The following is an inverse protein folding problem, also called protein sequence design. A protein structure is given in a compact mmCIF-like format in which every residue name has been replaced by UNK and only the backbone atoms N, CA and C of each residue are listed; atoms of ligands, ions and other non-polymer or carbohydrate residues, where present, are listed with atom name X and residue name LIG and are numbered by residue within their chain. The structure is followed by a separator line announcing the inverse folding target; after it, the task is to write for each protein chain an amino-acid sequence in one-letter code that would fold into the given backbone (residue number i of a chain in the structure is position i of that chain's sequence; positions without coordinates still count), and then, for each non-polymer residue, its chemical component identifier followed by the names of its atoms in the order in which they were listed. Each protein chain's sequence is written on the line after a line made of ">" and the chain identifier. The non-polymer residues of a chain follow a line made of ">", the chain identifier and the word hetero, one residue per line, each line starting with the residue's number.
data_IF_042319663678
#
_entry.id   IF_042319663678
#
_cell.length_a   1.000
_cell.length_b   1.000
_cell.length_c   1.000
_cell.angle_alpha   90.00
_cell.angle_beta   90.00
_cell.angle_gamma   90.00
#
_symmetry.space_group_name_H-M   'P 1'
#
loop_
_entity.id
_entity.type
_entity.pdbx_description
1 polymer ?
#
# COMPACT_ATOMS: atom_id res chain seq x y z
N UNK A 1 -14.53 5.95 14.49
CA UNK A 1 -13.36 7.00 15.11
C UNK A 1 -13.82 7.78 14.68
N UNK A 2 -14.91 8.96 15.33
CA UNK A 2 -15.23 9.76 14.84
C UNK A 2 -14.04 10.91 15.05
N UNK A 3 -13.11 10.95 16.50
CA UNK A 3 -11.81 11.63 16.61
C UNK A 3 -10.90 11.86 15.63
N UNK A 4 -10.73 10.83 14.64
CA UNK A 4 -9.70 10.80 13.78
C UNK A 4 -9.63 10.80 12.18
N UNK A 5 -11.18 12.15 12.37
CA UNK A 5 -11.34 12.41 11.13
C UNK A 5 -10.51 13.25 10.29
N UNK A 6 -10.31 14.35 11.40
CA UNK A 6 -9.70 15.57 11.04
C UNK A 6 -8.12 15.39 10.68
N UNK A 7 -6.92 13.87 10.87
CA UNK A 7 -6.09 13.92 10.47
C UNK A 7 -6.01 12.96 9.36
N UNK A 8 -7.43 12.14 8.89
CA UNK A 8 -7.65 11.12 7.99
C UNK A 8 -8.26 12.56 6.77
N UNK A 9 -8.54 13.37 7.23
CA UNK A 9 -9.10 14.31 6.08
C UNK A 9 -7.97 15.23 4.75
N UNK A 10 -6.68 14.66 5.08
CA UNK A 10 -6.19 15.44 3.93
C UNK A 10 -6.00 14.02 3.42
N UNK A 11 -5.94 12.88 3.53
CA UNK A 11 -5.90 11.64 2.66
C UNK A 11 -7.50 11.55 1.86
N UNK A 12 -8.73 11.48 2.70
CA UNK A 12 -10.43 11.54 2.60
C UNK A 12 -10.52 12.60 1.30
N UNK A 13 -9.62 13.48 1.28
CA UNK A 13 -10.31 15.15 -0.24
C UNK A 13 -9.03 14.43 -0.83
N UNK A 14 -8.60 13.38 -1.18
CA UNK A 14 -7.82 12.90 -2.39
C UNK A 14 -9.21 12.84 -3.25
N UNK A 15 -9.60 13.00 -4.72
CA UNK A 15 -10.06 12.31 -5.90
C UNK A 15 -10.07 11.41 -5.97
N UNK A 16 -9.17 10.28 -5.80
CA UNK A 16 -8.70 9.04 -6.22
C UNK A 16 -7.84 8.67 -5.08
N UNK A 17 -8.04 7.38 -4.09
CA UNK A 17 -7.27 7.09 -3.32
C UNK A 17 -6.50 5.96 -3.34
N UNK A 18 -5.40 6.11 -3.49
CA UNK A 18 -4.14 5.13 -3.56
C UNK A 18 -3.82 3.61 -2.87
N UNK A 19 -3.09 2.75 -3.21
CA UNK A 19 -2.14 1.61 -1.96
C UNK A 19 -1.73 2.55 -1.24
N UNK A 20 -0.87 4.12 -1.53
CA UNK A 20 -0.04 4.11 -0.52
C UNK A 20 -1.08 5.12 0.42
N UNK A 21 -1.99 5.88 0.15
CA UNK A 21 -3.11 6.21 0.72
C UNK A 21 -3.88 5.83 1.79
N UNK A 22 -4.26 4.52 1.44
CA UNK A 22 -5.31 3.20 2.19
C UNK A 22 -4.36 2.87 3.58
N UNK A 23 -2.76 2.65 3.12
CA UNK A 23 -1.92 1.94 3.94
C UNK A 23 -1.79 3.27 5.30
N UNK A 24 -1.85 4.64 4.50
CA UNK A 24 -1.60 5.79 5.75
C UNK A 24 -2.66 6.18 6.14
N UNK A 25 -3.91 5.79 5.84
CA UNK A 25 -5.25 6.07 6.02
C UNK A 25 -5.18 4.79 7.68
N UNK A 26 -4.75 3.52 7.18
CA UNK A 26 -5.14 2.40 8.08
C UNK A 26 -4.41 2.62 9.13
N UNK A 27 -2.90 3.16 9.33
CA UNK A 27 -1.51 3.28 9.92
C UNK A 27 -2.59 4.50 11.03
N UNK A 28 -3.22 5.39 10.62
CA UNK A 28 -4.17 6.39 11.42
C UNK A 28 -4.70 6.37 12.25
N UNK A 29 -5.54 5.68 11.74
CA UNK A 29 -7.20 4.88 12.26
C UNK A 29 -6.50 3.83 13.00
N UNK A 30 -5.50 2.63 12.79
CA UNK A 30 -5.99 1.88 13.71
C UNK A 30 -4.08 1.54 14.60
N UNK A 31 -3.53 2.46 14.39
CA UNK A 31 -1.92 3.16 15.06
C UNK A 31 -1.43 1.56 15.28
N UNK A 32 -0.86 0.99 16.53
CA UNK A 32 -0.39 0.03 16.71
C UNK A 32 -1.12 -0.95 16.89
N UNK A 33 -2.51 -1.11 16.72
CA UNK A 33 -3.43 -2.32 16.61
C UNK A 33 -3.28 -2.51 15.03
N UNK A 34 -2.91 -1.85 14.20
CA UNK A 34 -2.35 -1.94 12.63
C UNK A 34 -1.50 -2.69 12.77
N UNK A 35 -0.58 -3.51 13.32
CA UNK A 35 0.49 -3.93 13.45
C UNK A 35 0.14 -5.81 14.08
N UNK A 36 -1.12 -5.53 15.22
CA UNK A 36 -1.31 -6.87 15.65
C UNK A 36 -2.77 -7.56 14.33
N UNK A 37 -3.24 -6.20 13.24
CA UNK A 37 -4.05 -7.19 12.13
C UNK A 37 -3.67 -7.53 11.04
N UNK A 38 -1.94 -6.85 11.15
CA UNK A 38 -1.43 -6.82 9.56
C UNK A 38 -1.92 -8.13 8.42
N UNK A 39 -1.66 -9.33 9.28
CA UNK A 39 -1.91 -10.46 8.42
C UNK A 39 -3.39 -10.93 7.68
N UNK A 40 -4.67 -10.17 8.87
CA UNK A 40 -6.11 -10.03 8.31
C UNK A 40 -6.14 -9.47 7.02
N UNK A 41 -5.37 -7.89 7.31
CA UNK A 41 -5.40 -6.71 6.32
C UNK A 41 -4.74 -7.09 4.86
N UNK A 42 -3.84 -7.92 4.98
CA UNK A 42 -3.12 -8.43 3.46
C UNK A 42 -4.12 -9.21 2.33
N UNK A 43 -4.63 -9.72 3.06
CA UNK A 43 -5.82 -10.81 2.63
C UNK A 43 -6.87 -10.43 1.49
N UNK A 44 -7.15 -8.85 1.90
CA UNK A 44 -8.07 -7.96 1.42
C UNK A 44 -8.00 -7.09 0.74
N UNK A 45 -6.68 -7.02 0.58
CA UNK A 45 -5.71 -5.90 -0.86
C UNK A 45 -5.78 -6.70 -2.19
N UNK A 46 -7.06 -5.14 -2.75
CA UNK A 46 -7.24 -5.41 -4.11
C UNK A 46 -6.71 -4.49 -5.14
N UNK A 47 -5.50 -4.69 -5.70
CA UNK A 47 -4.80 -3.31 -6.21
C UNK A 47 -5.34 -3.64 -7.68
N UNK A 48 -5.56 -2.43 -8.17
CA UNK A 48 -5.96 -1.44 -9.31
C UNK A 48 -5.00 -1.55 -10.83
N UNK A 49 -4.95 -1.50 -11.51
CA UNK A 49 -3.57 -1.11 -12.63
C UNK A 49 -2.66 0.30 -12.42
N UNK A 50 -3.35 1.11 -11.49
CA UNK A 50 -3.09 1.83 -11.31
C UNK A 50 -1.72 1.96 -9.65
N UNK A 51 -2.41 1.16 -8.83
CA UNK A 51 -1.36 1.02 -7.32
C UNK A 51 -0.52 0.27 -8.12
N UNK A 52 -0.91 -0.50 -8.97
CA UNK A 52 0.57 -1.70 -9.41
C UNK A 52 1.38 -0.99 -9.70
N UNK A 53 1.16 0.53 -10.97
CA UNK A 53 2.33 1.37 -11.58
C UNK A 53 2.92 2.10 -10.63
N UNK A 54 2.59 2.39 -9.66
CA UNK A 54 2.55 3.62 -8.40
C UNK A 54 3.55 2.31 -7.52
N UNK A 55 3.58 1.46 -7.33
CA UNK A 55 4.42 0.78 -6.50
C UNK A 55 5.89 -0.27 -7.22
N UNK A 56 5.36 -0.26 -8.92
CA UNK A 56 6.91 -0.15 -9.55
C UNK A 56 7.45 1.10 -10.10
N UNK A 57 6.61 1.90 -9.65
CA UNK A 57 7.39 3.23 -9.81
C UNK A 57 8.18 3.70 -8.78
N UNK A 58 7.55 3.51 -7.39
CA UNK A 58 8.60 3.51 -6.48
C UNK A 58 9.71 2.62 -6.07
N UNK A 59 9.91 1.39 -6.67
CA UNK A 59 10.23 0.44 -6.50
C UNK A 59 11.87 1.01 -7.29
N UNK A 60 11.72 1.83 -8.61
CA UNK A 60 12.69 2.62 -9.17
C UNK A 60 13.10 3.73 -8.58
N UNK A 61 12.23 4.61 -7.95
CA UNK A 61 12.84 6.18 -7.37
C UNK A 61 13.59 5.73 -5.86
N UNK A 62 13.32 4.34 -5.30
CA UNK A 62 14.04 3.98 -4.82
C UNK A 62 15.29 2.91 -4.34
N UNK A 63 14.97 2.65 -5.84
CA UNK A 63 16.13 1.45 -5.91
C UNK A 63 16.19 0.47 -5.04
N UNK A 64 15.04 -0.53 -5.11
CA UNK A 64 14.53 -1.78 -4.53
C UNK A 64 14.91 -2.74 -5.65
N UNK A 65 15.06 -3.83 -5.30
CA UNK A 65 15.02 -5.06 -5.70
C UNK A 65 13.76 -5.59 -4.86
N UNK A 66 12.97 -6.83 -5.89
CA UNK A 66 12.04 -7.02 -5.98
C UNK A 66 11.51 -7.66 -4.10
N UNK A 67 12.71 -8.40 -3.94
CA UNK A 67 12.20 -8.64 -2.47
C UNK A 67 11.99 -7.50 -1.53
N UNK A 68 12.87 -6.84 -1.03
CA UNK A 68 12.73 -5.17 -0.16
C UNK A 68 11.46 -4.74 -0.94
N UNK A 69 10.83 -4.53 -1.44
CA UNK A 69 10.16 -3.65 -1.96
C UNK A 69 8.79 -4.94 -1.52
N UNK A 70 8.54 -6.19 -1.98
CA UNK A 70 7.89 -6.82 -1.64
C UNK A 70 7.92 -7.20 -0.13
N UNK A 71 8.54 -6.98 0.54
CA UNK A 71 8.60 -7.04 2.05
C UNK A 71 7.90 -5.43 2.68
N UNK A 72 8.44 -4.04 1.88
CA UNK A 72 7.55 -2.77 2.61
C UNK A 72 6.20 -3.10 2.07
N UNK A 73 5.83 -3.15 0.93
CA UNK A 73 4.14 -3.69 0.88
C UNK A 73 3.93 -4.93 1.40
N UNK A 74 4.44 -5.52 1.78
CA UNK A 74 4.37 -7.22 1.96
C UNK A 74 3.41 -8.22 1.25
N UNK A 75 4.01 -7.71 0.29
CA UNK A 75 3.61 -8.71 -1.20
C UNK A 75 4.37 -9.56 -1.37
N UNK A 76 4.41 -10.64 -2.05
CA UNK A 76 5.35 -11.86 -2.54
C UNK A 76 6.50 -11.57 -3.42
N UNK A 77 7.54 -11.68 -3.21
CA UNK A 77 9.15 -11.22 -4.49
C UNK A 77 8.09 -11.82 -5.82
N UNK A 78 7.27 -12.60 -6.25
CA UNK A 78 6.70 -13.63 -7.07
C UNK A 78 5.59 -12.47 -7.85
N UNK A 79 5.30 -11.85 -6.68
CA UNK A 79 3.74 -10.92 -7.08
C UNK A 79 4.48 -9.76 -7.86
N UNK A 80 5.30 -9.12 -7.66
CA UNK A 80 6.30 -7.92 -8.30
C UNK A 80 6.99 -8.58 -9.23
N UNK A 81 7.19 -10.12 -9.15
CA UNK A 81 7.88 -10.50 -10.78
C UNK A 81 6.85 -10.74 -11.83
N UNK A 82 5.61 -10.89 -11.19
CA UNK A 82 4.81 -11.00 -12.23
C UNK A 82 3.91 -9.88 -12.57
N UNK A 83 4.02 -9.20 -11.72
CA UNK A 83 3.69 -6.88 -12.07
C UNK A 83 4.34 -6.77 -13.33
N UNK A 84 5.90 -7.05 -12.93
CA UNK A 84 6.68 -6.55 -13.94
C UNK A 84 6.80 -7.01 -15.25
N UNK A 85 6.42 -8.42 -15.16
CA UNK A 85 6.12 -9.24 -16.73
C UNK A 85 5.02 -7.96 -17.31
N UNK A 86 4.07 -8.07 -16.65
CA UNK A 86 2.46 -8.04 -17.39
C UNK A 86 2.61 -6.10 -17.81
N UNK A 87 3.19 -5.28 -16.59
CA UNK A 87 3.33 -3.80 -16.79
C UNK A 87 4.42 -3.45 -17.40
N UNK A 88 5.75 -3.93 -17.54
CA UNK A 88 6.90 -3.30 -18.05
C UNK A 88 7.39 -4.57 -19.43
#
# INVERSE_FOLDING_TARGET
>A
YPDKILQCQEILNKQDLNILDILELNKLIFGDEHKRNIEVNQKFKSYSKQDILLILDYQKKHNLNNSQLANHFKLSRNTVAKWKKIFI
#
